data_IF_729260970318
#
_entry.id   IF_729260970318
#
_cell.length_a   1.000
_cell.length_b   1.000
_cell.length_c   1.000
_cell.angle_alpha   90.00
_cell.angle_beta   90.00
_cell.angle_gamma   90.00
#
_symmetry.space_group_name_H-M   'P 1'
#
loop_
_entity.id
_entity.type
_entity.pdbx_description
1 polymer ?
#
# COMPACT_ATOMS: atom_id res chain seq x y z
N UNK A 1 40.73 -57.66 -15.19
CA UNK A 1 40.95 -56.55 -14.41
C UNK A 1 40.71 -55.54 -15.22
N UNK A 2 39.70 -54.65 -14.83
CA UNK A 2 39.28 -53.62 -15.34
C UNK A 2 38.56 -53.05 -13.97
N UNK A 3 39.35 -51.59 -13.90
CA UNK A 3 39.14 -50.63 -13.38
C UNK A 3 38.34 -49.74 -13.17
N UNK A 4 37.28 -49.52 -13.11
CA UNK A 4 36.30 -48.32 -13.33
C UNK A 4 36.57 -47.09 -12.49
N UNK A 5 36.76 -45.64 -13.03
CA UNK A 5 37.18 -44.76 -12.48
C UNK A 5 36.08 -44.01 -12.83
N UNK A 6 35.44 -43.20 -12.18
CA UNK A 6 34.21 -42.50 -11.32
C UNK A 6 34.96 -40.66 -11.80
N UNK A 7 34.54 -40.13 -13.21
CA UNK A 7 34.12 -38.59 -12.71
C UNK A 7 33.54 -37.92 -12.37
N UNK A 8 33.05 -37.16 -11.87
CA UNK A 8 32.28 -36.17 -10.95
C UNK A 8 32.11 -34.99 -12.58
N UNK A 9 30.61 -34.56 -12.25
CA UNK A 9 30.27 -33.84 -13.16
C UNK A 9 30.28 -32.32 -12.89
N UNK A 10 30.82 -31.45 -13.90
CA UNK A 10 31.27 -30.23 -13.75
C UNK A 10 29.60 -29.62 -13.98
N UNK A 11 30.02 -28.23 -12.73
CA UNK A 11 29.14 -27.22 -12.86
C UNK A 11 28.99 -26.58 -14.09
N UNK A 12 27.89 -25.84 -14.80
CA UNK A 12 28.52 -24.92 -15.92
C UNK A 12 28.44 -22.89 -14.89
N UNK A 13 29.69 -22.64 -15.46
CA UNK A 13 30.61 -20.89 -15.12
C UNK A 13 29.40 -20.06 -16.17
N UNK A 14 29.26 -19.36 -14.87
CA UNK A 14 28.53 -18.05 -15.26
C UNK A 14 29.34 -17.04 -16.25
N UNK A 15 28.66 -16.58 -17.29
CA UNK A 15 29.25 -16.04 -18.48
C UNK A 15 28.59 -14.60 -18.05
N UNK A 16 29.45 -13.66 -17.91
CA UNK A 16 29.13 -12.30 -17.65
C UNK A 16 29.31 -11.87 -18.78
N UNK A 17 28.42 -11.75 -19.23
CA UNK A 17 28.06 -10.50 -20.89
C UNK A 17 27.76 -9.41 -20.06
N UNK A 18 28.55 -8.20 -19.81
CA UNK A 18 28.68 -6.84 -19.86
C UNK A 18 28.49 -6.38 -21.15
N UNK A 19 26.96 -5.93 -21.05
CA UNK A 19 26.10 -5.28 -22.93
C UNK A 19 26.48 -3.81 -21.96
N UNK A 20 27.83 -3.41 -22.24
CA UNK A 20 27.84 -2.15 -22.19
C UNK A 20 26.91 -0.83 -23.04
N UNK A 21 25.61 -0.25 -22.39
CA UNK A 21 24.92 0.53 -22.69
C UNK A 21 25.86 1.87 -24.04
N UNK A 22 25.72 2.27 -24.87
CA UNK A 22 25.69 3.07 -25.54
C UNK A 22 25.65 4.79 -24.85
N UNK A 23 26.76 5.43 -24.45
CA UNK A 23 26.25 6.46 -24.21
C UNK A 23 26.05 7.37 -25.62
N UNK A 24 25.10 8.09 -24.94
CA UNK A 24 24.24 9.39 -26.10
C UNK A 24 24.89 10.90 -25.66
N UNK A 25 25.56 12.27 -26.49
CA UNK A 25 25.44 12.92 -25.37
C UNK A 25 24.95 13.75 -26.12
N UNK A 26 24.03 14.97 -24.27
CA UNK A 26 23.97 16.21 -24.67
C UNK A 26 22.77 16.20 -25.58
N UNK A 27 21.74 16.48 -24.86
CA UNK A 27 20.23 17.50 -25.35
C UNK A 27 19.97 18.66 -24.00
N UNK A 28 20.60 19.38 -24.00
CA UNK A 28 19.95 20.54 -22.34
C UNK A 28 18.65 20.73 -22.91
N UNK A 29 17.75 20.34 -21.67
CA UNK A 29 16.12 21.05 -21.82
C UNK A 29 16.15 21.38 -20.45
N UNK A 30 15.77 22.74 -20.00
CA UNK A 30 15.27 23.58 -18.63
C UNK A 30 14.88 22.43 -17.71
N UNK A 31 14.76 22.07 -16.30
CA UNK A 31 13.70 21.81 -15.48
C UNK A 31 12.76 23.11 -15.26
N UNK A 32 11.00 22.33 -15.69
CA UNK A 32 9.71 23.51 -15.13
C UNK A 32 9.92 23.04 -13.75
N UNK A 33 9.11 24.79 -13.03
CA UNK A 33 9.62 24.89 -11.79
C UNK A 33 8.42 24.14 -11.05
N UNK A 34 8.77 23.58 -9.86
CA UNK A 34 7.83 23.05 -8.13
C UNK A 34 7.33 24.43 -8.50
N UNK A 35 5.82 24.09 -7.90
CA UNK A 35 5.46 25.15 -6.45
C UNK A 35 5.44 24.76 -5.39
N UNK A 36 5.61 24.96 -4.09
CA UNK A 36 5.71 24.50 -2.32
C UNK A 36 4.02 25.13 -2.31
N UNK A 37 3.65 24.29 -1.35
CA UNK A 37 2.47 24.51 -0.66
C UNK A 37 1.92 25.92 0.03
N UNK A 38 0.82 26.23 -0.10
CA UNK A 38 0.22 27.43 0.96
C UNK A 38 -0.57 26.43 2.01
N UNK A 39 -0.74 26.79 3.38
CA UNK A 39 -1.28 26.44 4.00
C UNK A 39 -2.37 27.35 4.48
N UNK A 40 -3.37 26.74 4.68
CA UNK A 40 -4.51 27.50 4.67
C UNK A 40 -5.17 27.67 6.59
N UNK A 41 -4.85 28.71 6.96
CA UNK A 41 -5.28 28.49 8.48
C UNK A 41 -6.49 29.68 8.21
N UNK A 42 -8.02 29.50 8.46
CA UNK A 42 -8.82 30.22 8.65
C UNK A 42 -9.95 29.95 9.79
N UNK A 43 -9.90 30.64 10.66
CA UNK A 43 -10.82 30.32 11.90
C UNK A 43 -12.27 29.97 11.77
N UNK A 44 -12.94 29.69 12.39
CA UNK A 44 -14.13 29.70 12.90
C UNK A 44 -14.73 30.91 13.57
N UNK A 45 -16.11 31.81 12.82
CA UNK A 45 -16.41 32.80 13.78
C UNK A 45 -18.00 32.38 13.57
N UNK A 46 -18.27 32.83 14.94
CA UNK A 46 -19.99 33.89 14.81
C UNK A 46 -21.08 32.82 15.13
N UNK A 47 -21.56 32.17 16.17
CA UNK A 47 -22.95 32.19 16.83
C UNK A 47 -24.05 32.02 16.26
N UNK A 48 -24.78 30.90 17.02
CA UNK A 48 -26.34 31.58 17.24
C UNK A 48 -26.88 30.40 18.05
N UNK A 49 -27.19 30.36 19.09
CA UNK A 49 -27.92 29.49 19.97
C UNK A 49 -29.39 30.10 19.69
N UNK A 50 -30.29 29.22 20.20
CA UNK A 50 -31.84 29.60 21.07
C UNK A 50 -31.79 28.14 22.59
N UNK A 51 -31.68 28.82 23.37
CA UNK A 51 -32.60 28.33 24.34
C UNK A 51 -34.35 27.93 23.72
N UNK A 52 -34.57 26.87 24.27
CA UNK A 52 -35.77 26.30 24.38
C UNK A 52 -35.67 24.76 25.08
N UNK A 53 -36.07 24.92 26.27
CA UNK A 53 -36.16 23.55 27.60
C UNK A 53 -36.98 22.43 27.06
N UNK A 54 -36.92 21.50 27.93
CA UNK A 54 -37.74 20.70 28.22
C UNK A 54 -37.02 19.08 28.51
N UNK A 55 -37.58 18.31 29.84
CA UNK A 55 -37.02 17.27 30.17
C UNK A 55 -36.96 15.98 29.34
N UNK A 56 -36.33 15.01 29.92
CA UNK A 56 -36.44 13.60 29.75
C UNK A 56 -37.81 12.77 30.05
N UNK A 57 -38.42 12.19 29.18
CA UNK A 57 -39.05 10.99 29.89
C UNK A 57 -39.63 9.59 29.14
N UNK A 58 -38.70 8.68 29.43
CA UNK A 58 -39.55 7.35 28.99
C UNK A 58 -39.05 6.64 27.94
N UNK A 59 -39.18 5.47 27.81
CA UNK A 59 -39.39 4.17 26.20
C UNK A 59 -40.44 3.99 25.95
N UNK A 60 -41.00 3.67 24.89
CA UNK A 60 -41.92 2.49 24.54
C UNK A 60 -40.81 1.59 23.71
N UNK A 61 -41.70 0.48 23.40
CA UNK A 61 -41.16 -1.02 22.94
C UNK A 61 -42.73 -1.01 22.02
N UNK A 62 -41.96 -2.01 21.19
CA UNK A 62 -43.13 -2.64 20.16
C UNK A 62 -43.52 -1.66 18.71
N UNK A 63 -43.20 -2.48 17.56
CA UNK A 63 -44.32 -2.50 16.15
C UNK A 63 -43.70 -2.32 15.03
N UNK A 64 -43.17 -3.21 14.46
CA UNK A 64 -42.93 -3.10 12.75
C UNK A 64 -44.16 -3.04 12.24
N UNK A 65 -43.80 -1.93 11.28
CA UNK A 65 -44.10 -2.19 9.41
C UNK A 65 -43.72 -0.73 8.76
N UNK A 66 -43.63 -0.87 7.83
CA UNK A 66 -43.17 0.01 6.52
C UNK A 66 -41.96 1.08 6.83
N UNK A 67 -41.55 0.92 5.64
CA UNK A 67 -40.14 2.16 5.07
C UNK A 67 -40.78 3.37 5.19
N UNK A 68 -40.21 4.68 6.04
CA UNK A 68 -40.29 6.17 5.22
C UNK A 68 -39.72 6.17 3.96
N UNK A 69 -40.10 6.30 3.23
CA UNK A 69 -40.04 7.17 1.92
C UNK A 69 -39.42 8.81 2.48
N UNK A 70 -38.11 8.88 2.66
CA UNK A 70 -37.22 9.69 2.79
C UNK A 70 -36.35 10.37 1.47
N UNK A 71 -36.93 10.86 0.76
CA UNK A 71 -35.42 10.88 -0.41
C UNK A 71 -34.27 12.00 -0.14
N UNK A 72 -33.29 11.50 0.35
CA UNK A 72 -31.97 11.97 0.44
C UNK A 72 -30.53 11.27 0.70
N UNK A 73 -31.27 9.88 0.75
CA UNK A 73 -29.97 8.72 0.97
C UNK A 73 -29.23 8.05 -0.23
N UNK A 74 -30.40 8.29 -1.47
CA UNK A 74 -29.46 7.51 -2.68
C UNK A 74 -28.23 7.74 -2.86
N UNK A 75 -27.74 8.90 -3.02
CA UNK A 75 -26.38 9.32 -3.40
C UNK A 75 -25.54 9.09 -2.59
N UNK A 76 -25.09 9.13 -1.08
CA UNK A 76 -24.63 7.69 -0.59
C UNK A 76 -24.36 6.75 -0.19
N UNK A 77 -25.84 5.96 -0.52
CA UNK A 77 -25.81 4.77 -0.75
C UNK A 77 -25.08 4.70 -2.18
N UNK A 78 -25.15 5.12 -3.31
CA UNK A 78 -25.08 4.62 -4.37
C UNK A 78 -23.03 5.40 -4.56
N UNK A 79 -22.57 5.89 -3.77
CA UNK A 79 -21.22 6.45 -3.41
C UNK A 79 -20.60 5.53 -3.24
N UNK A 80 -21.21 4.61 -1.92
CA UNK A 80 -21.00 3.63 -1.13
C UNK A 80 -20.82 2.36 -1.85
N UNK A 81 -21.71 2.23 -2.62
CA UNK A 81 -22.01 1.10 -3.46
C UNK A 81 -21.31 1.25 -5.01
N UNK A 82 -20.48 2.19 -5.23
CA UNK A 82 -19.05 2.31 -5.76
C UNK A 82 -17.44 2.04 -5.00
N UNK A 83 -17.49 2.32 -3.94
CA UNK A 83 -16.05 2.29 -3.25
C UNK A 83 -16.29 1.04 -2.91
N UNK A 84 -17.36 0.14 -2.47
CA UNK A 84 -17.33 -1.05 -1.79
C UNK A 84 -17.32 -2.42 -3.07
N UNK A 85 -17.49 -1.98 -4.57
CA UNK A 85 -17.85 -3.14 -5.36
C UNK A 85 -19.12 -4.02 -6.05
N UNK A 86 -19.88 -3.46 -4.56
CA UNK A 86 -21.73 -3.94 -3.76
C UNK A 86 -22.59 -3.99 -5.11
N UNK A 87 -22.39 -3.56 -6.59
CA UNK A 87 -23.21 -3.04 -7.39
C UNK A 87 -22.55 -3.22 -9.32
N UNK A 88 -21.30 -3.59 -8.97
CA UNK A 88 -20.40 -3.80 -10.15
C UNK A 88 -20.56 -5.30 -10.89
N UNK A 89 -21.64 -5.48 -12.08
CA UNK A 89 -21.27 -6.16 -12.85
C UNK A 89 -20.46 -5.58 -13.48
N UNK A 90 -19.24 -5.88 -14.06
CA UNK A 90 -18.13 -5.77 -14.67
C UNK A 90 -18.77 -4.37 -16.07
N UNK A 91 -18.57 -3.52 -16.12
CA UNK A 91 -18.93 -3.26 -17.78
C UNK A 91 -19.06 -4.09 -18.44
N UNK A 92 -19.83 -4.74 -19.12
CA UNK A 92 -19.85 -5.43 -20.31
C UNK A 92 -19.51 -4.58 -21.52
N UNK A 93 -18.21 -4.78 -21.89
CA UNK A 93 -17.40 -3.92 -23.15
C UNK A 93 -18.66 -4.05 -24.04
N UNK A 94 -19.07 -2.97 -24.69
CA UNK A 94 -20.27 -2.76 -25.40
C UNK A 94 -19.97 -3.37 -26.69
N UNK A 95 -18.71 -4.07 -27.11
CA UNK A 95 -18.46 -4.67 -28.38
C UNK A 95 -18.91 -6.24 -28.18
N UNK A 96 -19.26 -7.08 -28.70
CA UNK A 96 -19.27 -8.19 -28.81
C UNK A 96 -17.99 -8.98 -28.09
N UNK A 97 -18.28 -9.79 -27.04
CA UNK A 97 -16.97 -10.13 -26.38
C UNK A 97 -16.04 -11.03 -27.68
N UNK A 98 -16.61 -11.58 -28.42
CA UNK A 98 -15.68 -12.50 -29.44
C UNK A 98 -16.19 -11.96 -30.66
N UNK A 99 -15.57 -10.62 -31.13
CA UNK A 99 -15.84 -10.29 -32.44
C UNK A 99 -14.44 -10.22 -32.78
N UNK A 100 -14.54 -11.13 -33.86
CA UNK A 100 -13.26 -11.13 -34.88
C UNK A 100 -12.60 -10.03 -35.37
N UNK A 101 -13.41 -8.40 -35.48
CA UNK A 101 -13.73 -7.95 -36.20
C UNK A 101 -13.28 -6.33 -35.35
N UNK A 102 -13.20 -6.70 -34.02
CA UNK A 102 -12.93 -5.76 -32.63
C UNK A 102 -11.02 -5.72 -32.42
N UNK A 103 -10.95 -4.33 -32.86
CA UNK A 103 -9.24 -4.63 -31.83
C UNK A 103 -8.63 -4.94 -30.62
N UNK A 104 -10.00 -4.38 -29.80
CA UNK A 104 -10.14 -4.93 -28.29
C UNK A 104 -10.16 -6.30 -28.05
N UNK A 105 -10.78 -6.54 -28.84
CA UNK A 105 -11.49 -8.16 -28.77
C UNK A 105 -10.40 -9.03 -28.48
N UNK A 106 -10.60 -10.49 -27.01
CA UNK A 106 -9.23 -11.56 -26.88
C UNK A 106 -9.58 -12.15 -28.45
N UNK A 107 -10.65 -12.01 -29.21
CA UNK A 107 -11.10 -13.23 -30.49
C UNK A 107 -10.73 -12.76 -31.73
N UNK A 108 -9.93 -11.12 -31.80
CA UNK A 108 -9.65 -10.64 -32.94
C UNK A 108 -8.86 -11.45 -33.88
N UNK A 109 -8.92 -11.24 -35.13
CA UNK A 109 -8.18 -11.81 -36.02
C UNK A 109 -7.25 -10.90 -37.08
N UNK A 110 -6.04 -10.75 -37.06
CA UNK A 110 -5.89 -9.59 -38.19
C UNK A 110 -5.97 -9.61 -39.37
N UNK A 111 -5.79 -10.87 -40.08
CA UNK A 111 -6.25 -11.18 -41.43
C UNK A 111 -7.22 -11.14 -41.65
N UNK A 112 -8.24 -11.20 -41.39
CA UNK A 112 -9.71 -10.66 -41.59
C UNK A 112 -10.04 -9.61 -41.49
N UNK A 113 -9.46 -8.87 -40.47
CA UNK A 113 -9.79 -7.56 -40.26
C UNK A 113 -8.94 -6.80 -41.14
N UNK A 114 -7.77 -7.39 -41.86
CA UNK A 114 -6.98 -6.14 -42.82
C UNK A 114 -7.80 -6.75 -44.13
N UNK A 115 -7.67 -7.69 -44.38
CA UNK A 115 -8.79 -8.10 -45.92
C UNK A 115 -9.82 -7.44 -46.26
N UNK A 116 -10.53 -7.37 -45.03
CA UNK A 116 -11.95 -5.97 -44.95
C UNK A 116 -11.44 -4.83 -45.01
N UNK A 117 -10.46 -4.33 -44.26
CA UNK A 117 -9.94 -3.11 -44.40
C UNK A 117 -9.78 -2.56 -45.69
N UNK A 118 -8.64 -3.19 -46.32
CA UNK A 118 -7.88 -3.22 -47.54
C UNK A 118 -9.01 -3.26 -48.64
N UNK A 119 -10.39 -4.43 -48.86
CA UNK A 119 -10.80 -4.03 -49.91
C UNK A 119 -12.46 -3.13 -49.90
N UNK A 120 -12.61 -2.53 -48.74
CA UNK A 120 -13.59 -1.73 -48.54
C UNK A 120 -13.05 -0.09 -48.01
N UNK A 121 -11.79 0.36 -47.93
CA UNK A 121 -11.22 1.40 -47.30
C UNK A 121 -10.81 2.13 -48.69
N UNK A 122 -10.73 3.34 -49.26
CA UNK A 122 -9.95 4.04 -49.92
C UNK A 122 -8.09 4.05 -49.44
N UNK A 123 -7.68 4.53 -50.13
CA UNK A 123 -6.21 4.78 -49.81
C UNK A 123 -5.41 5.73 -48.84
N UNK A 124 -6.49 6.80 -48.98
CA UNK A 124 -6.52 8.09 -47.96
C UNK A 124 -7.02 7.64 -46.75
N UNK A 125 -8.07 6.81 -46.66
CA UNK A 125 -8.50 6.41 -45.39
C UNK A 125 -7.27 5.28 -44.50
N UNK A 126 -7.18 4.12 -45.31
CA UNK A 126 -5.82 3.32 -44.97
C UNK A 126 -4.81 4.47 -44.17
N UNK A 127 -4.10 5.07 -45.31
CA UNK A 127 -2.93 6.06 -44.61
C UNK A 127 -2.91 6.97 -43.41
N UNK A 128 -4.42 7.31 -43.03
CA UNK A 128 -4.98 7.71 -41.74
C UNK A 128 -4.86 6.68 -40.68
N UNK A 129 -5.28 5.47 -41.15
CA UNK A 129 -5.69 4.62 -40.10
C UNK A 129 -4.08 4.28 -39.85
N UNK A 130 -3.24 3.79 -40.64
CA UNK A 130 -1.60 3.56 -40.62
C UNK A 130 -0.77 4.60 -39.52
N UNK A 131 -1.23 5.88 -39.67
CA UNK A 131 -0.87 7.21 -38.63
C UNK A 131 -1.24 6.76 -37.38
N UNK A 132 -2.44 6.54 -37.36
CA UNK A 132 -3.89 6.42 -36.40
C UNK A 132 -2.66 5.63 -35.30
N UNK A 133 -2.77 3.93 -35.90
CA UNK A 133 -2.05 2.87 -34.80
C UNK A 133 -0.78 2.97 -34.55
N UNK A 134 -0.02 3.40 -35.79
CA UNK A 134 1.49 4.38 -35.09
C UNK A 134 1.54 4.98 -33.98
N UNK A 135 0.81 6.20 -33.86
CA UNK A 135 0.57 6.64 -32.64
C UNK A 135 -0.09 5.76 -31.25
N UNK A 136 -1.21 5.29 -31.65
CA UNK A 136 -1.38 4.56 -30.27
C UNK A 136 -0.21 3.63 -30.14
N UNK A 137 0.13 2.75 -30.98
CA UNK A 137 1.79 1.87 -30.55
C UNK A 137 2.70 2.36 -30.24
N UNK A 138 3.06 3.59 -30.15
CA UNK A 138 4.15 4.48 -29.48
C UNK A 138 3.37 5.27 -27.97
N UNK A 139 2.46 5.18 -28.08
CA UNK A 139 1.09 5.60 -26.49
C UNK A 139 1.14 4.36 -25.79
N UNK A 140 0.58 3.48 -26.31
CA UNK A 140 1.05 2.36 -25.80
C UNK A 140 1.82 1.71 -24.62
N UNK A 141 3.13 1.40 -25.37
CA UNK A 141 4.93 1.69 -25.10
C UNK A 141 4.91 2.32 -23.91
N UNK A 142 4.60 3.48 -24.07
CA UNK A 142 5.22 4.91 -23.07
C UNK A 142 4.44 4.52 -21.97
N UNK A 143 2.98 4.00 -22.29
CA UNK A 143 1.95 3.84 -20.78
C UNK A 143 2.58 2.30 -19.96
N UNK A 144 2.68 1.28 -20.83
CA UNK A 144 3.51 -0.05 -20.38
C UNK A 144 4.79 0.75 -20.10
N UNK A 145 5.45 1.05 -20.20
CA UNK A 145 6.77 1.77 -19.75
C UNK A 145 7.27 2.35 -18.33
N UNK A 146 5.62 3.28 -18.55
CA UNK A 146 5.20 4.12 -17.08
C UNK A 146 4.84 3.27 -16.10
N UNK A 147 3.69 2.28 -16.98
CA UNK A 147 3.55 1.35 -15.47
C UNK A 147 4.33 0.39 -15.18
N UNK A 148 5.68 -0.18 -15.50
CA UNK A 148 6.58 -1.35 -15.62
C UNK A 148 7.71 -0.04 -14.12
N UNK A 149 7.82 1.55 -14.97
CA UNK A 149 8.17 1.96 -13.88
C UNK A 149 7.98 2.29 -13.04
N UNK A 150 6.36 2.64 -12.35
CA UNK A 150 6.05 2.90 -10.96
C UNK A 150 5.80 1.96 -10.19
N UNK A 151 5.55 0.35 -11.16
CA UNK A 151 5.89 -1.07 -10.23
C UNK A 151 6.51 -1.18 -9.91
N UNK A 152 8.20 -1.20 -10.44
CA UNK A 152 9.46 -1.21 -9.89
C UNK A 152 9.97 -0.55 -8.69
N UNK A 153 9.61 0.51 -8.98
CA UNK A 153 9.75 1.83 -8.32
C UNK A 153 8.84 1.65 -6.77
N UNK A 154 8.04 1.14 -7.06
CA UNK A 154 7.11 0.86 -5.71
C UNK A 154 7.54 -0.08 -4.81
N UNK A 155 7.95 -1.31 -5.70
CA UNK A 155 8.49 -2.62 -4.73
C UNK A 155 9.69 -2.23 -4.48
N UNK A 156 10.69 -1.49 -4.99
CA UNK A 156 12.12 -0.91 -4.39
C UNK A 156 11.92 -0.30 -3.20
N UNK A 157 11.05 0.73 -2.88
CA UNK A 157 10.69 1.34 -1.67
C UNK A 157 10.05 1.02 -0.61
N UNK A 158 8.76 0.01 -1.33
CA UNK A 158 8.69 -1.05 0.31
C UNK A 158 9.68 -1.87 0.71
N UNK A 159 10.61 -2.36 -0.63
CA UNK A 159 11.46 -3.55 0.09
C UNK A 159 12.74 -2.51 1.13
N UNK A 160 12.74 -1.23 0.92
CA UNK A 160 13.62 -0.30 1.80
C UNK A 160 12.87 -0.40 2.90
N UNK A 161 11.95 0.05 2.70
CA UNK A 161 10.61 0.04 4.14
C UNK A 161 10.57 -1.03 4.86
N UNK A 162 10.53 -2.25 3.82
CA UNK A 162 11.01 -4.04 4.76
C UNK A 162 12.24 -4.09 5.51
N UNK A 163 13.05 -3.14 5.38
CA UNK A 163 14.29 -3.38 5.50
C UNK A 163 15.17 -2.53 6.61
N UNK A 164 14.58 -1.52 6.73
CA UNK A 164 14.14 0.09 7.81
C UNK A 164 13.47 -0.68 9.04
N UNK A 165 12.23 -1.31 8.75
CA UNK A 165 11.21 -1.91 9.86
C UNK A 165 12.40 -2.85 10.49
N UNK A 166 12.56 -3.93 9.46
CA UNK A 166 13.44 -4.89 10.18
C UNK A 166 14.84 -4.48 11.19
N UNK A 167 15.73 -3.68 10.50
CA UNK A 167 16.79 -3.42 11.43
C UNK A 167 16.33 -2.39 13.04
N UNK A 168 14.99 -1.89 12.77
CA UNK A 168 14.33 -1.11 14.12
C UNK A 168 13.75 -1.96 15.08
N UNK A 169 13.41 -3.43 14.49
CA UNK A 169 12.98 -4.62 15.51
C UNK A 169 14.24 -5.15 16.08
N UNK A 170 15.14 -5.53 14.88
CA UNK A 170 16.25 -5.64 15.98
C UNK A 170 16.66 -4.83 17.17
N UNK A 171 17.07 -3.53 16.85
CA UNK A 171 17.51 -2.92 17.31
C UNK A 171 16.86 -2.74 19.00
N UNK A 172 15.19 -2.99 18.57
CA UNK A 172 14.47 -2.96 19.70
C UNK A 172 14.72 -4.23 20.75
N UNK A 173 15.11 -5.31 20.41
CA UNK A 173 15.55 -6.50 21.25
C UNK A 173 16.56 -6.20 22.37
N UNK A 174 17.55 -5.56 21.50
CA UNK A 174 18.61 -4.90 22.18
C UNK A 174 17.77 -4.10 23.39
N UNK A 175 17.44 -3.26 23.05
CA UNK A 175 16.58 -2.40 24.28
C UNK A 175 16.01 -2.99 25.29
N UNK A 176 15.77 -4.20 25.03
CA UNK A 176 14.40 -5.00 25.77
C UNK A 176 14.93 -5.78 26.47
N UNK A 177 16.36 -6.38 26.15
CA UNK A 177 17.12 -6.93 26.80
C UNK A 177 17.98 -5.92 28.15
N UNK A 178 18.55 -4.80 27.28
CA UNK A 178 18.95 -4.07 28.45
C UNK A 178 18.14 -3.65 29.72
N UNK A 179 16.75 -3.05 29.22
CA UNK A 179 16.02 -2.96 30.07
C UNK A 179 15.26 -4.03 31.37
N UNK A 180 15.80 -5.53 30.71
CA UNK A 180 15.27 -6.68 31.48
C UNK A 180 16.99 -6.68 32.67
N UNK A 181 18.13 -6.37 32.10
CA UNK A 181 19.06 -6.45 33.19
C UNK A 181 18.93 -5.17 34.11
N UNK A 182 18.51 -4.11 33.41
CA UNK A 182 18.21 -2.72 34.53
C UNK A 182 17.56 -3.24 35.82
N UNK A 183 16.53 -3.87 35.25
CA UNK A 183 15.12 -4.22 36.29
C UNK A 183 15.52 -5.24 37.33
N UNK A 184 16.63 -6.24 36.69
CA UNK A 184 17.24 -7.26 37.73
C UNK A 184 17.69 -6.57 38.77
N UNK A 185 19.04 -5.75 38.03
CA UNK A 185 20.12 -4.55 38.94
C UNK A 185 19.16 -4.37 40.03
N UNK A 186 17.91 -3.28 39.71
CA UNK A 186 16.24 -2.37 40.98
C UNK A 186 16.41 -4.01 41.26
N UNK A 187 16.04 -5.04 40.85
CA UNK A 187 15.57 -6.31 41.85
C UNK A 187 16.30 -6.47 42.92
N UNK A 188 17.77 -6.64 42.49
CA UNK A 188 18.66 -7.24 43.11
C UNK A 188 18.69 -5.89 44.39
N UNK A 189 19.65 -4.71 43.95
CA UNK A 189 19.22 -3.63 45.21
C UNK A 189 18.17 -3.57 45.80
N UNK A 190 17.14 -3.84 45.70
CA UNK A 190 16.33 -3.60 46.19
C UNK A 190 15.75 -5.41 48.10
N UNK A 191 16.28 -6.15 46.84
CA UNK A 191 16.61 -7.08 47.91
C UNK A 191 17.34 -6.74 49.06
N UNK A 192 18.71 -6.60 48.69
CA UNK A 192 19.77 -5.64 49.21
C UNK A 192 19.09 -5.11 50.65
N UNK A 193 18.27 -4.11 50.30
CA UNK A 193 18.12 -2.84 51.04
C UNK A 193 16.97 -3.58 51.98
N UNK A 194 16.12 -4.84 51.68
CA UNK A 194 15.27 -5.27 52.78
C UNK A 194 16.20 -5.96 53.86
N UNK A 195 16.64 -6.09 52.81
CA UNK A 195 17.41 -7.41 54.03
C UNK A 195 18.23 -6.30 55.07
N UNK A 196 18.90 -5.39 54.73
CA UNK A 196 19.60 -4.55 55.79
C UNK A 196 18.50 -3.94 56.53
N UNK A 197 17.67 -3.56 56.20
CA UNK A 197 16.15 -3.23 57.26
C UNK A 197 15.42 -4.39 58.44
N UNK A 198 16.08 -5.47 58.12
CA UNK A 198 15.37 -7.10 58.73
C UNK A 198 16.55 -7.13 59.75
N UNK A 199 17.46 -6.07 59.99
CA UNK A 199 18.76 -6.38 61.43
C UNK A 199 17.35 -5.84 62.52
N UNK A 200 17.02 -6.95 63.30
CA UNK A 200 16.16 -6.66 64.52
C UNK A 200 17.15 -6.23 65.98
N UNK A 201 17.38 -4.58 66.00
CA UNK A 201 18.11 -4.78 67.45
C UNK A 201 17.65 -5.33 68.30
N UNK A 202 18.40 -5.96 69.34
CA UNK A 202 17.69 -6.70 70.66
C UNK A 202 17.10 -5.53 71.61
N UNK A 203 16.00 -4.87 71.97
CA UNK A 203 16.07 -3.97 72.87
C UNK A 203 15.84 -5.44 74.22
N UNK A 204 16.80 -5.50 74.92
CA UNK A 204 16.82 -6.27 76.43
C UNK A 204 16.59 -4.90 77.40
N UNK A 205 15.21 -4.25 77.72
CA UNK A 205 14.54 -4.07 78.48
C UNK A 205 14.71 -4.90 79.57
N UNK A 206 15.75 -5.02 80.44
CA UNK A 206 15.73 -5.25 82.49
C UNK A 206 15.14 -4.54 82.57
N UNK A 207 13.65 -4.78 83.63
CA UNK A 207 13.21 -3.64 84.61
C UNK A 207 13.90 -4.40 85.61
N UNK A 208 14.81 -3.54 86.12
CA UNK A 208 15.18 -3.81 87.62
C UNK A 208 14.03 -3.06 88.56
N UNK A 209 13.61 -3.30 89.20
CA UNK A 209 12.52 -2.61 90.53
C UNK A 209 12.92 -3.32 91.08
N UNK A 210 13.96 -2.93 92.27
CA UNK A 210 13.77 -3.22 93.36
C UNK A 210 14.64 -2.92 94.73
N UNK A 211 14.61 -1.26 95.13
CA UNK A 211 14.76 -1.18 96.58
C UNK A 211 14.56 0.49 96.41
#
# INVERSE_FOLDING_TARGET
MSSATSSPPQTPKRSQHVTRLPSNPRRALSPPASPSPLANSLSPSGASTPTTARRPSGPPLHGATSPPTGSKSSKARDLLRKHYGLGIHPPTPSGRPMDPMDLDSPAFDPKVYYEQLITTSSLTALLKKENELLTDMRELDSERQSLVYNHHHELIAATDTISAMKTRAESLDGDLELLRAAFSEISRLSAEVAIEQREPTPTAHTHSSAQ
#
